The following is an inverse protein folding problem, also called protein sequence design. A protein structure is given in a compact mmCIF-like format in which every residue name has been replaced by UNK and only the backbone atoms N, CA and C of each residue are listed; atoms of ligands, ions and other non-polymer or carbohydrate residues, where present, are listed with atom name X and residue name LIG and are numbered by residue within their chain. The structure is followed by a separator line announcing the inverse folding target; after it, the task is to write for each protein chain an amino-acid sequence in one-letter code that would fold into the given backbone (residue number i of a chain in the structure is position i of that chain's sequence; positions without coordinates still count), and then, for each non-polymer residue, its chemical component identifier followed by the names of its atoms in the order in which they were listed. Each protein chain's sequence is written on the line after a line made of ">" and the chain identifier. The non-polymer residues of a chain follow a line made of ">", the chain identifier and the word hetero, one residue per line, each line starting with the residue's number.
data_IF_426518005201
#
_entry.id   IF_426518005201
#
_cell.length_a   1.000
_cell.length_b   1.000
_cell.length_c   1.000
_cell.angle_alpha   90.00
_cell.angle_beta   90.00
_cell.angle_gamma   90.00
#
_symmetry.space_group_name_H-M   'P 1'
#
loop_
_entity.id
_entity.type
_entity.pdbx_description
1 polymer ?
#
# COMPACT_ATOMS: atom_id res chain seq x y z
N UNK A 1 26.67 -6.58 -3.22
CA UNK A 1 26.52 -7.81 -1.90
C UNK A 1 25.75 -6.80 -0.86
N UNK A 2 26.41 -5.55 -0.14
CA UNK A 2 26.40 -5.47 1.17
C UNK A 2 24.96 -4.40 1.21
N UNK A 3 24.41 -3.91 -0.30
CA UNK A 3 23.34 -3.06 -0.65
C UNK A 3 21.98 -3.93 -0.18
N UNK A 4 22.57 -5.27 -1.59
CA UNK A 4 20.83 -6.37 -1.51
C UNK A 4 20.98 -6.98 0.40
N UNK A 5 21.96 -6.53 1.27
CA UNK A 5 21.66 -7.49 2.08
C UNK A 5 20.98 -6.40 2.88
N UNK A 6 21.26 -4.94 3.27
CA UNK A 6 20.62 -3.84 3.96
C UNK A 6 19.46 -4.03 3.77
N UNK A 7 19.16 -4.11 2.18
CA UNK A 7 17.40 -3.80 1.85
C UNK A 7 16.62 -5.09 2.31
N UNK A 8 17.10 -6.45 2.59
CA UNK A 8 16.58 -7.53 2.52
C UNK A 8 16.35 -7.86 3.99
N UNK A 9 17.30 -6.95 5.08
CA UNK A 9 17.31 -6.61 6.26
C UNK A 9 16.38 -5.36 6.66
N UNK A 10 15.81 -5.10 5.71
CA UNK A 10 14.57 -3.45 6.03
C UNK A 10 13.44 -4.24 6.39
N UNK A 11 12.80 -3.80 7.44
CA UNK A 11 11.54 -4.70 7.77
C UNK A 11 10.49 -4.10 7.14
N UNK A 12 10.52 -2.44 6.93
CA UNK A 12 9.30 -1.80 5.78
C UNK A 12 9.46 -2.42 4.86
N UNK A 13 10.39 -2.71 4.20
CA UNK A 13 10.74 -3.44 2.78
C UNK A 13 10.02 -4.56 2.33
N UNK A 14 10.60 -5.24 3.51
CA UNK A 14 9.68 -6.87 3.45
C UNK A 14 7.94 -6.84 3.75
N UNK A 15 7.36 -5.93 4.73
CA UNK A 15 6.13 -5.74 4.99
C UNK A 15 5.36 -5.10 3.89
N UNK A 16 5.92 -4.12 3.22
CA UNK A 16 5.84 -3.28 2.04
C UNK A 16 5.55 -4.67 0.81
N UNK A 17 6.10 -5.67 0.83
CA UNK A 17 6.12 -6.32 -0.22
C UNK A 17 4.98 -7.44 0.07
N UNK A 18 5.05 -8.03 1.19
CA UNK A 18 3.57 -8.79 1.60
C UNK A 18 2.87 -8.37 1.50
N UNK A 19 2.74 -6.62 1.78
CA UNK A 19 1.04 -6.55 2.18
C UNK A 19 0.60 -6.15 0.53
N UNK A 20 1.21 -5.86 -0.26
CA UNK A 20 1.15 -5.89 -2.11
C UNK A 20 0.98 -7.65 -2.59
N UNK A 21 1.56 -8.13 -1.65
CA UNK A 21 1.06 -9.95 -2.33
C UNK A 21 0.04 -10.11 -1.60
N UNK A 22 -0.19 -9.91 -0.11
CA UNK A 22 -1.76 -10.59 0.12
C UNK A 22 -2.95 -9.56 -0.94
N UNK A 23 -2.88 -8.26 -0.78
CA UNK A 23 -4.12 -7.83 -1.55
C UNK A 23 -4.00 -8.17 -2.70
N UNK A 24 -3.09 -8.23 -3.60
CA UNK A 24 -3.46 -9.14 -4.95
C UNK A 24 -3.88 -10.49 -4.69
N UNK A 25 -3.24 -11.22 -4.19
CA UNK A 25 -3.28 -12.90 -4.71
C UNK A 25 -4.57 -13.15 -3.94
N UNK A 26 -4.76 -12.25 -2.38
CA UNK A 26 -6.10 -12.49 -1.54
C UNK A 26 -7.24 -11.43 -1.41
N UNK A 27 -7.62 -11.42 -2.58
CA UNK A 27 -8.61 -9.93 -2.16
C UNK A 27 -10.40 -10.59 -1.68
N UNK A 28 -10.45 -9.60 -0.89
CA UNK A 28 -11.55 -10.14 0.05
C UNK A 28 -12.90 -10.05 -1.36
N UNK A 29 -13.47 -11.24 -1.28
CA UNK A 29 -14.72 -11.35 -2.62
C UNK A 29 -15.47 -11.21 -1.76
N UNK A 30 -16.11 -11.26 -0.73
CA UNK A 30 -17.18 -10.96 -0.12
C UNK A 30 -17.55 -9.90 0.61
N UNK A 31 -18.92 -9.42 0.80
CA UNK A 31 -18.64 -7.65 1.96
C UNK A 31 -18.10 -9.01 3.13
N UNK A 32 -17.33 -8.13 3.90
CA UNK A 32 -16.86 -8.62 5.46
C UNK A 32 -16.63 -7.25 6.76
N UNK A 33 -17.13 -7.60 7.55
CA UNK A 33 -16.82 -6.55 8.79
C UNK A 33 -15.72 -6.47 9.26
N UNK A 34 -14.62 -7.57 8.78
CA UNK A 34 -13.28 -7.58 9.11
C UNK A 34 -12.04 -7.50 8.55
N UNK A 35 -12.46 -7.86 6.95
CA UNK A 35 -11.23 -7.96 6.03
C UNK A 35 -11.39 -7.04 4.71
N UNK A 36 -10.49 -5.95 4.10
CA UNK A 36 -11.41 -5.06 2.84
C UNK A 36 -11.18 -3.75 3.27
N UNK A 37 -11.76 -3.01 2.62
CA UNK A 37 -11.86 -1.73 2.02
C UNK A 37 -13.15 -1.47 3.03
N UNK A 38 -13.65 -1.03 3.74
CA UNK A 38 -14.54 -0.97 4.57
C UNK A 38 -15.61 0.15 5.24
N UNK A 39 -15.74 1.33 3.99
CA UNK A 39 -16.42 2.27 4.31
C UNK A 39 -17.66 1.92 3.74
N UNK A 40 -18.34 3.24 4.47
CA UNK A 40 -20.26 2.85 4.71
C UNK A 40 -20.64 2.97 3.13
N UNK A 41 -20.05 3.46 2.08
CA UNK A 41 -20.33 3.61 0.81
C UNK A 41 -19.84 2.02 0.08
N UNK A 42 -18.86 1.62 0.58
CA UNK A 42 -18.00 0.43 -0.46
C UNK A 42 -19.30 -1.15 0.42
N UNK A 43 -19.24 -0.86 1.48
CA UNK A 43 -20.57 -2.05 2.03
C UNK A 43 -21.56 -2.18 1.55
N UNK A 44 -22.34 -1.33 1.01
CA UNK A 44 -23.77 -0.96 0.58
C UNK A 44 -24.19 -2.16 -0.15
N UNK A 45 -23.78 -2.40 -1.26
CA UNK A 45 -24.10 -3.44 -1.69
C UNK A 45 -22.87 -4.42 -2.79
N UNK A 46 -22.63 -5.80 -3.79
CA UNK A 46 -21.83 -6.21 -3.95
C UNK A 46 -21.16 -5.43 -5.00
N UNK A 47 -21.55 -4.57 -5.80
CA UNK A 47 -21.20 -3.83 -7.18
C UNK A 47 -20.16 -2.94 -6.20
N UNK A 48 -20.52 -2.00 -5.64
CA UNK A 48 -19.48 -1.22 -4.69
C UNK A 48 -18.65 -2.12 -3.92
N UNK A 49 -18.36 -2.96 -3.16
CA UNK A 49 -17.54 -4.10 -2.29
C UNK A 49 -16.69 -3.98 -3.84
N UNK A 50 -17.21 -4.78 -4.58
CA UNK A 50 -16.18 -5.37 -5.60
C UNK A 50 -15.31 -4.21 -6.36
N UNK A 51 -16.07 -3.57 -6.76
CA UNK A 51 -15.54 -1.85 -7.37
C UNK A 51 -14.30 -1.39 -6.44
N UNK A 52 -14.67 -1.16 -4.68
CA UNK A 52 -13.96 -0.29 -4.05
C UNK A 52 -12.70 -1.70 -3.65
N UNK A 53 -12.84 -2.60 -3.24
CA UNK A 53 -12.00 -3.23 -3.52
C UNK A 53 -10.30 -3.84 -4.29
N UNK A 54 -11.15 -3.57 -5.55
CA UNK A 54 -10.33 -3.58 -6.68
C UNK A 54 -9.91 -2.22 -7.09
N UNK A 55 -10.32 -1.25 -7.16
CA UNK A 55 -9.63 0.06 -7.27
C UNK A 55 -8.64 0.55 -6.16
N UNK A 56 -9.13 0.28 -4.69
CA UNK A 56 -8.29 0.59 -3.22
C UNK A 56 -6.90 -0.12 -3.79
N UNK A 57 -6.86 -1.39 -4.16
CA UNK A 57 -5.77 -2.46 -4.17
C UNK A 57 -4.91 -2.19 -5.13
N UNK A 58 -5.25 -1.92 -6.36
CA UNK A 58 -4.70 -1.34 -7.58
C UNK A 58 -4.11 0.20 -7.38
N UNK A 59 -5.04 0.78 -6.63
CA UNK A 59 -4.18 2.44 -6.52
C UNK A 59 -3.38 2.41 -5.26
N UNK A 60 -2.95 1.66 -4.65
CA UNK A 60 -2.38 1.11 -3.55
C UNK A 60 -0.86 0.60 -3.63
N UNK A 61 -1.24 -0.59 -4.79
CA UNK A 61 -0.16 -1.35 -4.91
C UNK A 61 0.74 -0.25 -6.23
N UNK A 62 -0.27 0.81 -7.32
CA UNK A 62 0.99 1.53 -7.62
C UNK A 62 1.43 2.37 -6.90
N UNK A 63 1.31 3.07 -6.03
CA UNK A 63 1.85 4.17 -4.99
C UNK A 63 3.26 3.18 -4.59
N UNK A 64 3.04 1.91 -3.24
CA UNK A 64 3.38 1.15 -3.11
C UNK A 64 5.01 1.17 -4.14
N UNK A 65 4.75 0.23 -4.82
CA UNK A 65 5.43 0.31 -6.61
C UNK A 65 6.27 1.54 -6.46
N UNK A 66 6.16 2.46 -6.66
CA UNK A 66 6.50 3.50 -6.95
C UNK A 66 7.71 4.43 -5.74
N UNK A 67 6.44 4.15 -4.12
CA UNK A 67 7.57 4.32 -3.09
C UNK A 67 9.13 3.47 -3.29
N UNK A 68 8.08 2.06 -3.37
CA UNK A 68 9.73 0.99 -3.12
C UNK A 68 10.67 1.54 -4.10
N UNK A 69 10.49 1.97 -5.53
CA UNK A 69 11.31 2.23 -6.31
C UNK A 69 12.09 3.58 -5.93
N UNK A 70 11.64 4.69 -5.42
CA UNK A 70 12.10 6.01 -4.79
C UNK A 70 12.95 5.24 -3.65
N UNK A 71 12.62 4.57 -2.66
CA UNK A 71 13.28 3.79 -0.90
C UNK A 71 14.21 3.46 -1.94
N UNK A 72 14.70 2.20 -2.79
CA UNK A 72 15.73 1.32 -3.61
C UNK A 72 17.11 2.76 -3.99
N UNK A 73 16.34 3.57 -4.77
CA UNK A 73 17.12 4.59 -5.11
C UNK A 73 17.85 5.48 -4.14
N UNK A 74 16.74 6.19 -3.16
CA UNK A 74 17.44 6.46 -1.61
C UNK A 74 19.10 5.99 -0.85
N UNK A 75 18.14 4.63 -1.04
CA UNK A 75 19.28 4.01 -0.35
C UNK A 75 20.78 3.49 -1.29
N UNK A 76 20.59 3.29 -2.22
CA UNK A 76 22.07 3.76 -3.44
C UNK A 76 22.45 4.56 -2.98
N UNK A 77 21.86 5.89 -2.81
CA UNK A 77 22.63 6.79 -3.22
C UNK A 77 23.48 7.44 -1.55
N UNK A 78 22.54 7.18 -0.91
CA UNK A 78 22.85 8.06 0.67
C UNK A 78 22.94 6.89 2.13
N UNK A 79 22.95 5.82 1.64
CA UNK A 79 22.82 4.62 2.07
C UNK A 79 21.67 4.70 3.40
N UNK A 80 22.05 3.67 4.38
CA UNK A 80 20.59 3.71 5.49
C UNK A 80 20.81 5.01 6.58
N UNK A 81 19.86 6.06 6.62
CA UNK A 81 19.78 6.76 7.20
C UNK A 81 18.74 7.17 7.84
N UNK A 82 18.21 7.59 8.93
CA UNK A 82 17.06 7.37 9.82
C UNK A 82 15.92 8.81 9.36
N UNK A 83 16.30 9.62 8.69
CA UNK A 83 15.63 10.23 7.60
C UNK A 83 15.15 9.77 6.78
N UNK A 84 15.94 8.59 6.07
CA UNK A 84 15.46 8.65 4.35
C UNK A 84 14.19 7.33 5.41
N UNK A 85 14.27 6.56 6.53
CA UNK A 85 13.07 5.21 7.22
C UNK A 85 12.06 6.39 7.32
N UNK A 86 12.17 7.61 8.03
CA UNK A 86 11.08 8.60 8.62
C UNK A 86 10.19 9.01 7.48
N UNK A 87 11.04 9.44 5.85
CA UNK A 87 10.45 9.49 4.98
C UNK A 87 9.15 8.57 4.20
N UNK A 88 9.51 7.28 4.53
CA UNK A 88 8.70 6.67 4.17
C UNK A 88 7.50 6.38 5.02
N UNK A 89 7.77 6.17 6.26
CA UNK A 89 6.86 5.79 7.13
C UNK A 89 5.37 7.11 6.70
N UNK A 90 5.93 8.33 6.58
CA UNK A 90 5.28 9.61 6.57
C UNK A 90 4.61 9.16 4.71
N UNK A 91 5.28 8.76 3.95
CA UNK A 91 4.76 8.53 2.54
C UNK A 91 3.41 7.18 2.76
N UNK A 92 3.87 6.25 3.55
CA UNK A 92 2.71 5.29 3.64
C UNK A 92 1.49 6.03 4.03
N UNK A 93 1.56 6.81 5.59
CA UNK A 93 0.74 7.52 6.12
C UNK A 93 -0.28 8.26 4.95
N UNK A 94 0.54 9.25 3.99
CA UNK A 94 -0.22 9.86 3.11
C UNK A 94 -0.85 9.15 1.88
N UNK A 95 -0.07 7.84 1.59
CA UNK A 95 -0.86 7.03 0.73
C UNK A 95 -1.94 6.38 0.92
N UNK A 96 -1.91 5.93 2.14
CA UNK A 96 -3.28 5.64 2.91
C UNK A 96 -4.62 6.78 2.72
N UNK A 97 -4.31 7.96 3.37
CA UNK A 97 -5.23 9.03 3.08
C UNK A 97 -5.78 9.42 1.22
N UNK A 98 -4.78 9.28 0.52
CA UNK A 98 -4.95 9.54 -0.85
C UNK A 98 -5.52 8.29 -1.29
N UNK A 99 -5.48 7.26 -1.27
CA UNK A 99 -6.51 5.87 -1.50
C UNK A 99 -7.72 5.98 -0.42
N UNK A 100 -7.91 6.21 0.52
CA UNK A 100 -9.42 6.48 0.57
C UNK A 100 -10.20 7.38 -0.25
N UNK A 101 -9.56 8.53 0.14
CA UNK A 101 -9.85 10.06 -0.87
C UNK A 101 -10.53 9.41 -2.07
N UNK A 102 -9.66 9.21 -2.99
CA UNK A 102 -9.91 9.02 -4.40
C UNK A 102 -10.91 7.18 -4.38
N UNK A 103 -11.23 6.59 -3.73
CA UNK A 103 -11.88 5.82 -3.50
C UNK A 103 -13.30 6.12 -3.26
N UNK A 104 -13.39 6.79 -1.93
CA UNK A 104 -14.52 7.78 -1.69
C UNK A 104 -15.36 8.49 -2.62
N UNK A 105 -14.60 9.08 -3.60
CA UNK A 105 -14.65 9.63 -4.59
C UNK A 105 -15.41 9.22 -5.73
N UNK A 106 -15.06 8.05 -5.48
CA UNK A 106 -15.79 7.20 -6.83
C UNK A 106 -16.85 6.27 -6.54
N UNK A 107 -17.06 6.20 -5.23
CA UNK A 107 -17.96 5.74 -4.72
C UNK A 107 -19.29 6.66 -4.76
N UNK A 108 -19.14 7.78 -4.38
CA UNK A 108 -20.17 8.62 -4.64
C UNK A 108 -20.40 9.29 -5.74
#
# INVERSE_FOLDING_TARGET
>A
MEVIDLMLKNPIIIITLLIMIIFRIFPPKNINALYGYRSTSSMKNKTNWDFAQKYSANLFIAFLSTLLLIQVILYLVFGNKTFINLSIVISLLLTIGIVIYKTEKKLK
#
